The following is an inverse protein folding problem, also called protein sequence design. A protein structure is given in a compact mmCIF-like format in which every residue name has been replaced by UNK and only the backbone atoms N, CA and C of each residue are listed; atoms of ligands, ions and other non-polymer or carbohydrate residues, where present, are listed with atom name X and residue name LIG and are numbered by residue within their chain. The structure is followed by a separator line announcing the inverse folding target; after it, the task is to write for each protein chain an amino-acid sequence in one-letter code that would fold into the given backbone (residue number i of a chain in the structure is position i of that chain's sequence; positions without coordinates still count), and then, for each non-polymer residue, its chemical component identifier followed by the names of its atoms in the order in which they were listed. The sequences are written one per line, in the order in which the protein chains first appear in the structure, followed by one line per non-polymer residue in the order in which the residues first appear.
data_IF_699582480729
#
_entry.id   IF_699582480729
#
_cell.length_a   1.000
_cell.length_b   1.000
_cell.length_c   1.000
_cell.angle_alpha   90.00
_cell.angle_beta   90.00
_cell.angle_gamma   90.00
#
_symmetry.space_group_name_H-M   'P 1'
#
loop_
_entity.id
_entity.type
_entity.pdbx_description
1 polymer ?
#
# COMPACT_ATOMS: atom_id res chain seq x y z
N UNK A 1 58.36 47.94 59.24
CA UNK A 1 58.10 46.60 59.15
C UNK A 1 56.59 46.70 58.02
N UNK A 2 56.65 46.48 56.54
CA UNK A 2 55.33 46.90 56.51
C UNK A 2 54.91 45.44 55.65
N UNK A 3 53.79 44.91 56.46
CA UNK A 3 52.85 43.76 55.28
C UNK A 3 51.66 44.10 55.31
N UNK A 4 51.17 44.37 53.80
CA UNK A 4 49.73 43.89 53.38
C UNK A 4 48.82 43.24 54.07
N UNK A 5 47.79 43.41 54.02
CA UNK A 5 46.80 42.53 53.72
C UNK A 5 45.82 43.22 52.89
N UNK A 6 45.90 41.99 51.55
CA UNK A 6 45.66 42.35 50.26
C UNK A 6 44.86 41.18 49.61
N UNK A 7 43.02 41.59 49.93
CA UNK A 7 42.36 41.23 48.96
C UNK A 7 42.10 39.59 48.42
N UNK A 8 40.96 39.24 49.21
CA UNK A 8 40.28 37.64 48.94
C UNK A 8 38.42 38.20 48.85
N UNK A 9 38.06 38.47 47.84
CA UNK A 9 37.03 39.55 47.24
C UNK A 9 37.03 39.25 45.82
N UNK A 10 37.66 38.72 44.83
CA UNK A 10 37.31 38.28 43.69
C UNK A 10 36.62 36.89 43.20
N UNK A 11 37.35 35.75 43.91
CA UNK A 11 36.53 34.45 44.28
C UNK A 11 35.06 34.09 44.36
N UNK A 12 34.47 35.15 45.11
CA UNK A 12 33.12 34.71 45.96
C UNK A 12 32.07 35.17 44.59
N UNK A 13 32.31 36.26 43.91
CA UNK A 13 31.63 36.39 42.58
C UNK A 13 31.41 35.48 41.26
N UNK A 14 32.23 34.58 41.36
CA UNK A 14 32.24 33.39 40.28
C UNK A 14 31.40 32.93 40.50
N UNK A 15 31.63 32.00 41.37
CA UNK A 15 30.48 30.50 42.20
C UNK A 15 29.26 30.87 41.91
N UNK A 16 28.95 32.17 42.50
CA UNK A 16 27.49 33.17 42.47
C UNK A 16 27.27 32.81 41.14
N UNK A 17 27.48 33.19 40.09
CA UNK A 17 26.97 33.32 38.61
C UNK A 17 27.28 32.05 38.02
N UNK A 18 28.63 30.60 38.55
CA UNK A 18 28.01 29.60 38.24
C UNK A 18 26.89 28.80 38.32
N UNK A 19 26.23 29.32 39.45
CA UNK A 19 24.55 29.15 40.42
C UNK A 19 23.84 29.12 39.43
N UNK A 20 23.97 30.80 39.17
CA UNK A 20 22.64 30.92 38.66
C UNK A 20 22.50 31.19 37.08
N UNK A 21 23.82 30.66 36.46
CA UNK A 21 23.35 30.10 34.96
C UNK A 21 23.03 28.59 34.77
N UNK A 22 23.26 28.01 35.65
CA UNK A 22 23.11 26.48 36.24
C UNK A 22 21.78 26.38 36.43
N UNK A 23 21.25 26.92 37.03
CA UNK A 23 19.61 26.86 37.35
C UNK A 23 18.61 27.47 36.30
N UNK A 24 19.08 28.49 35.44
CA UNK A 24 18.45 28.72 34.15
C UNK A 24 18.69 27.68 33.66
N UNK A 25 19.58 27.01 33.39
CA UNK A 25 19.77 25.78 32.01
C UNK A 25 18.94 24.70 32.61
N UNK A 26 18.77 24.61 34.22
CA UNK A 26 18.22 23.36 34.64
C UNK A 26 16.65 23.39 34.69
N UNK A 27 16.30 25.05 34.64
CA UNK A 27 14.81 25.19 34.10
C UNK A 27 14.06 25.18 33.18
N UNK A 28 15.26 25.80 32.29
CA UNK A 28 14.46 25.06 30.59
C UNK A 28 14.75 23.86 30.68
N UNK A 29 15.45 22.91 30.79
CA UNK A 29 15.61 21.57 30.65
C UNK A 29 13.82 21.24 31.33
N UNK A 30 14.10 21.37 32.43
CA UNK A 30 12.38 20.83 33.69
C UNK A 30 11.44 21.21 32.48
N UNK A 31 11.20 22.72 31.88
CA UNK A 31 10.03 22.81 30.95
C UNK A 31 10.39 22.69 29.34
N UNK A 32 11.06 22.13 29.07
CA UNK A 32 11.23 20.99 27.65
C UNK A 32 10.72 20.02 28.46
N UNK A 33 11.35 19.02 29.51
CA UNK A 33 10.89 17.23 29.43
C UNK A 33 9.42 17.48 30.13
N UNK A 34 8.48 19.23 30.89
CA UNK A 34 7.38 18.80 31.08
C UNK A 34 6.39 18.66 29.46
N UNK A 35 7.02 19.65 28.65
CA UNK A 35 6.46 19.71 27.70
C UNK A 35 6.53 18.72 26.37
N UNK A 36 7.76 17.85 26.67
CA UNK A 36 7.54 16.73 25.99
C UNK A 36 6.50 15.69 26.53
N UNK A 37 6.49 15.60 27.78
CA UNK A 37 5.62 14.59 28.60
C UNK A 37 4.17 14.97 28.20
N UNK A 38 3.74 16.23 27.88
CA UNK A 38 2.56 16.57 27.17
C UNK A 38 2.21 16.59 26.17
N UNK A 39 3.30 16.35 24.96
CA UNK A 39 3.22 16.01 23.79
C UNK A 39 3.11 14.48 23.72
N UNK A 40 3.58 13.67 24.28
CA UNK A 40 3.84 12.07 24.40
C UNK A 40 2.19 11.69 25.06
N UNK A 41 1.51 12.27 26.01
CA UNK A 41 0.08 11.99 26.30
C UNK A 41 -0.78 12.39 25.44
N UNK A 42 -1.03 13.59 24.86
CA UNK A 42 -1.61 14.23 23.67
C UNK A 42 -1.68 12.99 22.33
N UNK A 43 -0.31 12.71 22.25
CA UNK A 43 -0.24 11.80 21.09
C UNK A 43 -1.09 10.81 21.37
N UNK A 44 -0.50 9.80 22.47
CA UNK A 44 -1.34 8.04 22.86
C UNK A 44 -2.83 8.71 22.68
N UNK A 45 -3.45 9.69 23.18
CA UNK A 45 -4.52 10.01 23.20
C UNK A 45 -5.28 10.17 21.67
N UNK A 46 -4.94 11.05 21.20
CA UNK A 46 -5.22 11.18 19.76
C UNK A 46 -4.97 9.56 19.07
N UNK A 47 -4.24 8.70 19.32
CA UNK A 47 -4.04 7.66 18.90
C UNK A 47 -5.24 6.58 19.18
N UNK A 48 -5.81 6.42 20.43
CA UNK A 48 -6.15 5.52 21.21
C UNK A 48 -7.36 6.10 20.84
N UNK A 49 -7.80 7.36 20.67
CA UNK A 49 -9.65 7.22 19.85
C UNK A 49 -9.44 7.70 18.42
N UNK A 50 -8.39 7.72 17.88
CA UNK A 50 -8.47 7.21 16.56
C UNK A 50 -8.74 5.46 16.07
N UNK A 51 -7.54 4.62 16.67
CA UNK A 51 -8.04 3.25 16.65
C UNK A 51 -9.55 2.49 17.55
N UNK A 52 -10.33 3.41 18.10
CA UNK A 52 -11.13 2.56 19.19
C UNK A 52 -12.08 3.28 18.17
N UNK A 53 -12.12 4.50 17.36
CA UNK A 53 -12.91 4.50 16.44
C UNK A 53 -13.32 4.10 15.18
N UNK A 54 -12.26 2.85 15.39
CA UNK A 54 -12.52 1.82 13.89
C UNK A 54 -12.55 0.78 14.38
N UNK A 55 -12.76 0.48 15.65
CA UNK A 55 -12.63 -1.04 16.03
C UNK A 55 -14.28 -1.16 16.53
N UNK A 56 -15.15 -0.96 17.22
CA UNK A 56 -16.40 -1.06 18.12
C UNK A 56 -17.78 -2.03 16.84
N UNK A 57 -17.30 -1.28 15.32
CA UNK A 57 -18.79 -1.85 14.61
C UNK A 57 -18.26 -3.44 14.29
N UNK A 58 -16.44 -3.56 13.80
CA UNK A 58 -16.48 -4.58 13.76
C UNK A 58 -15.99 -5.83 14.69
N UNK A 59 -16.43 -5.35 15.97
CA UNK A 59 -16.30 -6.66 17.08
C UNK A 59 -17.59 -6.71 17.35
N UNK A 60 -18.77 -5.82 17.07
CA UNK A 60 -20.30 -6.01 17.23
C UNK A 60 -20.79 -6.98 15.89
N UNK A 61 -19.96 -6.69 15.00
CA UNK A 61 -20.49 -7.63 13.90
C UNK A 61 -19.80 -8.95 14.29
N UNK A 62 -18.55 -9.33 14.36
CA UNK A 62 -18.05 -11.00 14.61
C UNK A 62 -18.63 -11.15 15.50
N UNK A 63 -18.99 -10.65 17.02
CA UNK A 63 -19.55 -10.81 18.25
C UNK A 63 -20.94 -11.89 18.00
N UNK A 64 -22.17 -11.07 16.75
CA UNK A 64 -22.74 -11.68 16.22
C UNK A 64 -23.08 -12.24 15.19
N UNK A 65 -21.71 -12.43 14.27
CA UNK A 65 -21.71 -13.67 13.64
C UNK A 65 -21.58 -15.28 14.22
N UNK A 66 -20.82 -15.17 15.35
CA UNK A 66 -19.89 -16.18 16.03
C UNK A 66 -21.25 -17.20 16.63
N UNK A 67 -21.87 -16.15 17.01
CA UNK A 67 -23.48 -16.85 17.75
C UNK A 67 -24.59 -17.64 16.60
N UNK A 68 -24.42 -17.44 15.39
CA UNK A 68 -25.01 -17.90 14.56
C UNK A 68 -25.49 -19.44 14.28
N UNK A 69 -26.29 -20.18 14.66
CA UNK A 69 -26.08 -21.29 14.85
C UNK A 69 -26.72 -21.94 13.63
N UNK A 70 -26.04 -22.71 12.63
CA UNK A 70 -26.63 -23.24 10.91
C UNK A 70 -27.65 -24.15 11.06
N UNK A 71 -29.31 -23.46 10.89
CA UNK A 71 -30.13 -24.23 10.50
C UNK A 71 -30.88 -24.66 9.13
N UNK A 72 -30.72 -25.95 8.67
CA UNK A 72 -31.50 -26.15 7.66
C UNK A 72 -32.95 -25.88 7.37
N UNK A 73 -33.35 -25.00 6.62
CA UNK A 73 -34.77 -24.97 6.42
C UNK A 73 -35.24 -24.45 4.99
N UNK A 74 -36.47 -25.50 5.11
CA UNK A 74 -36.99 -25.06 3.62
C UNK A 74 -37.57 -24.03 3.25
N UNK A 75 -37.53 -23.33 2.43
CA UNK A 75 -38.00 -21.86 1.95
C UNK A 75 -38.90 -21.91 1.09
N UNK A 76 -39.34 -21.26 1.20
CA UNK A 76 -40.57 -20.95 -0.62
C UNK A 76 -40.13 -19.39 -1.03
N UNK A 77 -39.90 -19.01 -1.70
CA UNK A 77 -39.53 -18.23 -2.71
C UNK A 77 -40.33 -17.58 -3.45
N UNK A 78 -41.31 -16.46 -3.61
CA UNK A 78 -41.96 -16.41 -4.49
C UNK A 78 -41.27 -15.00 -5.34
N UNK A 79 -40.87 -14.94 -6.42
CA UNK A 79 -40.04 -13.90 -7.07
C UNK A 79 -40.37 -13.38 -7.75
N UNK A 80 -42.17 -13.44 -8.12
CA UNK A 80 -42.77 -12.79 -8.75
C UNK A 80 -43.57 -11.71 -8.02
N UNK A 81 -43.98 -12.17 -6.80
CA UNK A 81 -44.57 -11.12 -5.20
C UNK A 81 -43.19 -10.56 -5.02
N UNK A 82 -42.76 -10.91 -4.82
CA UNK A 82 -41.04 -10.13 -4.41
C UNK A 82 -41.49 -10.86 -3.06
N UNK A 83 -41.47 -11.70 -2.39
CA UNK A 83 -41.78 -12.31 -1.04
C UNK A 83 -40.78 -13.45 -0.49
N UNK A 84 -40.65 -13.88 0.18
CA UNK A 84 -40.17 -14.94 1.08
C UNK A 84 -40.79 -14.93 2.17
N UNK A 85 -41.34 -16.38 2.31
CA UNK A 85 -42.16 -16.86 3.47
C UNK A 85 -41.16 -17.89 4.55
N UNK A 86 -41.12 -17.88 5.60
CA UNK A 86 -40.51 -18.83 6.43
C UNK A 86 -41.57 -19.82 7.45
N UNK A 87 -41.59 -20.65 7.76
CA UNK A 87 -42.22 -21.40 8.67
C UNK A 87 -41.64 -20.45 10.28
N UNK A 88 -42.95 -20.45 10.73
CA UNK A 88 -43.26 -20.00 12.19
C UNK A 88 -42.26 -21.00 13.10
N UNK A 89 -42.11 -22.12 12.64
CA UNK A 89 -41.53 -22.98 13.25
C UNK A 89 -39.90 -22.77 13.23
N UNK A 90 -39.31 -22.75 12.51
CA UNK A 90 -37.56 -21.72 12.19
C UNK A 90 -37.42 -20.34 12.94
N UNK A 91 -38.63 -19.61 12.72
CA UNK A 91 -38.40 -18.39 13.66
C UNK A 91 -38.61 -18.35 15.58
N UNK A 92 -39.17 -19.28 16.28
CA UNK A 92 -39.30 -18.86 17.39
C UNK A 92 -38.28 -20.07 18.04
N UNK A 93 -37.30 -18.93 19.09
CA UNK A 93 -36.79 -19.96 19.76
C UNK A 93 -37.15 -21.27 20.32
N UNK A 94 -38.36 -21.22 20.60
CA UNK A 94 -39.09 -22.92 21.06
C UNK A 94 -39.49 -23.60 20.45
N UNK A 95 -39.74 -23.41 19.24
CA UNK A 95 -40.52 -24.08 18.31
C UNK A 95 -42.22 -24.06 18.20
N UNK A 96 -42.38 -23.78 19.32
CA UNK A 96 -43.76 -23.10 19.88
C UNK A 96 -44.99 -22.58 18.75
N UNK A 97 -44.45 -22.70 17.67
CA UNK A 97 -45.34 -22.15 16.08
C UNK A 97 -46.56 -23.03 15.69
N UNK A 98 -47.78 -22.92 15.89
CA UNK A 98 -48.52 -23.68 14.61
C UNK A 98 -48.56 -24.20 13.08
N UNK A 99 -48.85 -24.98 13.09
CA UNK A 99 -48.31 -26.05 11.99
C UNK A 99 -49.25 -25.46 10.87
N UNK A 100 -48.14 -24.73 10.28
CA UNK A 100 -48.91 -23.90 8.90
C UNK A 100 -48.64 -22.32 9.37
N UNK A 101 -48.39 -22.06 9.69
CA UNK A 101 -48.05 -20.47 10.49
C UNK A 101 -46.93 -19.82 9.49
N UNK A 102 -46.95 -19.31 8.30
CA UNK A 102 -45.74 -18.94 7.88
C UNK A 102 -45.84 -17.20 8.13
N UNK A 103 -44.47 -16.72 8.35
CA UNK A 103 -44.20 -15.17 8.04
C UNK A 103 -43.54 -14.96 6.77
N UNK A 104 -44.25 -13.76 6.40
CA UNK A 104 -43.90 -13.58 4.95
C UNK A 104 -42.96 -12.28 4.84
N UNK A 105 -41.51 -11.97 4.27
CA UNK A 105 -41.27 -10.95 4.33
C UNK A 105 -40.77 -10.57 2.63
N UNK A 106 -41.48 -9.30 2.97
CA UNK A 106 -41.05 -8.42 1.49
C UNK A 106 -39.14 -8.47 0.96
N UNK A 107 -38.82 -8.89 -0.08
CA UNK A 107 -37.91 -8.65 -0.52
C UNK A 107 -37.15 -7.84 -1.75
N UNK A 108 -36.97 -6.03 -1.49
CA UNK A 108 -35.97 -6.03 -3.02
C UNK A 108 -35.29 -7.59 -2.91
N UNK A 109 -35.15 -7.34 -4.60
CA UNK A 109 -34.07 -8.26 -5.20
C UNK A 109 -33.15 -7.06 -4.90
N UNK A 110 -31.70 -7.60 -4.74
CA UNK A 110 -30.63 -7.05 -4.45
C UNK A 110 -30.74 -5.87 -6.00
N UNK A 111 -30.63 -4.89 -5.79
CA UNK A 111 -30.86 -3.52 -7.64
C UNK A 111 -29.26 -3.31 -7.22
N UNK A 112 -28.58 -4.27 -7.15
CA UNK A 112 -26.83 -3.90 -7.14
C UNK A 112 -26.97 -3.93 -5.69
N UNK A 113 -26.73 -5.27 -4.87
CA UNK A 113 -25.67 -4.47 -3.39
C UNK A 113 -25.00 -3.21 -4.32
N UNK A 114 -25.43 -1.73 -3.94
CA UNK A 114 -23.97 -0.81 -3.53
C UNK A 114 -22.67 -2.31 -3.01
N UNK A 115 -21.99 -2.66 -3.54
CA UNK A 115 -20.39 -3.03 -3.45
C UNK A 115 -20.12 -1.76 -3.13
N UNK A 116 -20.11 -1.39 -1.54
CA UNK A 116 -19.56 -0.25 -0.59
C UNK A 116 -18.35 -0.12 -1.46
N UNK A 117 -18.13 0.85 -2.40
CA UNK A 117 -17.39 1.00 -3.40
C UNK A 117 -15.56 0.62 -2.55
N UNK A 118 -15.22 -0.94 -2.61
CA UNK A 118 -13.80 -1.65 -2.45
C UNK A 118 -13.24 -0.03 -3.00
N UNK A 119 -12.85 1.22 -1.70
CA UNK A 119 -12.30 2.27 -2.15
C UNK A 119 -11.54 2.05 -3.42
N UNK A 120 -11.23 2.52 -4.19
CA UNK A 120 -10.07 2.14 -5.66
C UNK A 120 -8.76 1.98 -4.53
N UNK A 121 -8.60 2.89 -3.67
CA UNK A 121 -7.56 2.30 -2.39
C UNK A 121 -7.49 1.13 -1.92
N UNK A 122 -8.49 0.21 -1.09
CA UNK A 122 -8.70 -0.96 -1.04
C UNK A 122 -8.78 -1.32 -1.55
N UNK A 123 -8.90 -2.02 -2.86
CA UNK A 123 -8.92 -2.51 -4.30
C UNK A 123 -7.57 -2.57 -4.28
N UNK A 124 -6.51 -1.52 -4.47
CA UNK A 124 -5.03 -1.66 -4.35
C UNK A 124 -4.54 -2.36 -3.19
N UNK A 125 -5.16 -1.57 -2.17
CA UNK A 125 -4.08 -2.36 -1.35
C UNK A 125 -4.58 -4.15 -1.22
N UNK A 126 -4.98 -4.83 -1.47
CA UNK A 126 -6.11 -6.06 -1.49
C UNK A 126 -4.66 -6.55 -2.53
N UNK A 127 -4.94 -5.83 -3.35
CA UNK A 127 -4.15 -6.18 -5.11
C UNK A 127 -2.47 -6.58 -4.40
N UNK A 128 -2.24 -5.52 -3.50
CA UNK A 128 -0.29 -5.51 -3.45
C UNK A 128 -0.81 -6.26 -2.53
N UNK A 129 -1.24 -6.88 -1.49
CA UNK A 129 -1.05 -7.81 -0.63
C UNK A 129 -0.65 -9.19 -0.71
N UNK A 130 -1.83 -9.42 -2.17
CA UNK A 130 -1.90 -10.73 -2.92
C UNK A 130 -0.31 -10.42 -3.70
N UNK A 131 0.07 -9.61 -4.67
CA UNK A 131 1.33 -9.48 -5.37
C UNK A 131 2.48 -9.64 -4.38
N UNK A 132 2.42 -9.27 -3.00
CA UNK A 132 3.46 -9.27 -2.60
C UNK A 132 3.72 -10.72 -1.91
N UNK A 133 2.91 -11.64 -1.56
CA UNK A 133 2.48 -13.00 -0.69
C UNK A 133 3.11 -13.61 -2.35
N UNK A 134 2.12 -13.68 -3.22
CA UNK A 134 2.70 -14.53 -4.27
C UNK A 134 4.30 -14.45 -4.88
N UNK A 135 4.49 -12.84 -4.83
CA UNK A 135 5.85 -12.64 -5.07
C UNK A 135 7.32 -13.16 -4.04
N UNK A 136 7.11 -13.00 -3.20
CA UNK A 136 7.45 -14.01 -1.53
C UNK A 136 7.59 -14.81 -1.42
N UNK A 137 6.30 -15.98 -2.19
CA UNK A 137 6.68 -17.47 -2.58
C UNK A 137 6.91 -17.80 -3.27
N UNK A 138 7.49 -16.93 -4.57
CA UNK A 138 8.23 -17.23 -5.85
C UNK A 138 9.64 -16.53 -5.93
N UNK A 139 10.14 -16.51 -4.41
CA UNK A 139 11.54 -15.84 -3.76
C UNK A 139 12.04 -14.72 -4.91
N UNK A 140 11.41 -13.74 -5.19
CA UNK A 140 11.82 -12.34 -5.77
C UNK A 140 11.94 -11.38 -4.69
N UNK A 141 13.23 -10.28 -4.89
CA UNK A 141 13.53 -9.75 -3.46
C UNK A 141 12.58 -8.13 -4.36
N UNK A 142 11.75 -8.16 -2.69
CA UNK A 142 11.30 -7.08 -2.87
C UNK A 142 11.68 -6.21 -1.53
N UNK A 143 12.19 -4.77 -2.49
CA UNK A 143 12.59 -3.65 -0.97
C UNK A 143 11.56 -2.89 -1.00
N UNK A 144 11.51 -2.36 0.08
CA UNK A 144 10.26 -1.03 0.37
C UNK A 144 9.08 -2.32 0.77
N UNK A 145 8.19 -0.96 0.99
CA UNK A 145 6.59 -0.91 1.93
C UNK A 145 5.36 -1.28 0.37
N UNK A 146 4.97 -2.15 -0.05
CA UNK A 146 4.56 -2.93 -0.55
C UNK A 146 2.84 -1.82 -0.56
N UNK A 147 2.63 -1.26 0.76
CA UNK A 147 1.12 -0.31 1.34
C UNK A 147 1.23 0.81 0.29
N UNK A 148 2.19 1.33 -0.48
CA UNK A 148 2.37 2.59 -1.54
C UNK A 148 1.97 1.79 -2.85
N UNK A 149 1.37 1.13 -3.01
CA UNK A 149 1.03 0.31 -4.41
C UNK A 149 1.99 0.13 -5.46
N UNK A 150 3.06 0.05 -4.88
CA UNK A 150 4.36 -0.06 -5.62
C UNK A 150 5.38 -0.91 -5.38
N UNK A 151 6.07 -1.72 -6.17
CA UNK A 151 6.92 -2.87 -6.05
C UNK A 151 8.28 -2.60 -6.42
N UNK A 152 8.87 -2.04 -5.39
CA UNK A 152 10.23 -1.39 -5.57
C UNK A 152 11.83 -2.22 -5.64
N UNK A 153 12.53 -2.06 -6.61
CA UNK A 153 13.63 -3.48 -6.97
C UNK A 153 14.87 -2.16 -6.65
N UNK A 154 15.92 -2.89 -5.95
CA UNK A 154 17.57 -2.12 -6.48
C UNK A 154 18.03 -2.18 -7.80
N UNK A 155 18.12 -1.52 -8.62
CA UNK A 155 19.51 -1.64 -10.07
C UNK A 155 20.28 -2.11 -10.15
N UNK A 156 21.15 -1.81 -8.88
CA UNK A 156 22.29 -3.11 -9.33
C UNK A 156 22.16 -4.66 -9.04
N UNK A 157 20.47 -4.57 -8.53
CA UNK A 157 20.49 -6.58 -8.03
C UNK A 157 19.55 -6.85 -9.50
N UNK A 158 19.01 -5.81 -10.11
CA UNK A 158 19.05 -6.41 -11.70
C UNK A 158 19.27 -6.02 -12.71
N UNK A 159 20.11 -5.04 -12.80
CA UNK A 159 21.25 -4.61 -14.04
C UNK A 159 22.85 -4.78 -13.72
N UNK A 160 23.55 -4.90 -14.76
CA UNK A 160 25.24 -4.93 -14.12
C UNK A 160 25.17 -3.53 -14.34
N UNK A 161 26.75 -2.88 -13.31
CA UNK A 161 26.64 -2.11 -13.03
C UNK A 161 27.55 -1.04 -14.34
N UNK A 162 26.71 0.20 -13.95
CA UNK A 162 26.52 1.41 -14.88
C UNK A 162 25.98 1.03 -16.29
N UNK A 163 25.07 -0.28 -16.60
CA UNK A 163 24.89 -0.55 -18.08
C UNK A 163 22.88 -0.42 -17.88
N UNK A 164 22.09 -0.74 -18.40
CA UNK A 164 20.66 -1.63 -18.60
C UNK A 164 20.34 -2.58 -18.80
N UNK A 165 21.51 -3.19 -19.13
CA UNK A 165 21.46 -4.99 -19.20
C UNK A 165 21.12 -5.61 -17.82
N UNK A 166 20.04 -6.31 -18.25
CA UNK A 166 19.57 -7.05 -16.94
C UNK A 166 20.58 -7.94 -16.54
N UNK A 167 21.26 -8.49 -15.14
CA UNK A 167 21.93 -9.33 -14.82
C UNK A 167 21.46 -10.95 -15.10
N UNK A 168 22.35 -11.79 -14.75
CA UNK A 168 21.62 -12.96 -14.90
C UNK A 168 20.56 -13.43 -13.68
N UNK A 169 21.17 -12.76 -12.44
CA UNK A 169 20.11 -12.69 -11.34
C UNK A 169 18.34 -12.05 -11.49
N UNK A 170 19.13 -10.54 -12.33
CA UNK A 170 17.86 -9.51 -12.76
C UNK A 170 16.97 -10.73 -13.67
N UNK A 171 17.32 -11.19 -14.91
CA UNK A 171 16.56 -11.68 -15.43
C UNK A 171 15.64 -12.96 -14.62
N UNK A 172 16.51 -13.62 -13.75
CA UNK A 172 15.59 -14.69 -13.04
C UNK A 172 14.72 -13.62 -12.13
N UNK A 173 14.84 -12.47 -11.66
CA UNK A 173 13.90 -11.90 -10.63
C UNK A 173 12.77 -11.58 -11.56
N UNK A 174 13.18 -10.66 -12.82
CA UNK A 174 12.34 -10.33 -13.87
C UNK A 174 11.42 -11.74 -13.92
N UNK A 175 11.78 -12.63 -14.13
CA UNK A 175 11.11 -14.29 -14.56
C UNK A 175 9.95 -14.29 -13.89
N UNK A 176 10.69 -14.31 -12.13
CA UNK A 176 9.62 -14.47 -11.25
C UNK A 176 8.05 -13.80 -10.82
N UNK A 177 9.07 -12.38 -11.49
CA UNK A 177 7.80 -11.19 -11.14
C UNK A 177 6.73 -11.22 -12.56
N UNK A 178 7.19 -11.91 -13.48
CA UNK A 178 6.42 -11.76 -14.67
C UNK A 178 5.22 -12.49 -14.82
N UNK A 179 6.09 -13.78 -13.82
CA UNK A 179 4.92 -14.98 -13.61
C UNK A 179 4.18 -15.06 -12.74
N UNK A 180 4.11 -14.18 -11.43
CA UNK A 180 3.22 -13.15 -10.70
C UNK A 180 2.22 -12.51 -11.25
N UNK A 181 2.73 -11.49 -12.11
CA UNK A 181 1.86 -10.52 -12.76
C UNK A 181 0.96 -11.19 -13.81
N UNK A 182 1.39 -12.74 -14.67
CA UNK A 182 0.87 -13.00 -15.54
C UNK A 182 -0.28 -13.93 -14.95
N UNK A 183 -0.32 -14.32 -13.48
CA UNK A 183 -1.60 -14.91 -13.07
C UNK A 183 -2.63 -14.04 -12.15
N UNK A 184 -2.60 -12.93 -12.11
CA UNK A 184 -3.42 -11.86 -11.32
C UNK A 184 -3.83 -10.53 -12.28
N UNK A 185 -2.85 -10.56 -13.39
CA UNK A 185 -3.39 -9.28 -13.67
C UNK A 185 -4.44 -9.03 -15.00
N UNK A 186 -4.61 -10.33 -15.43
CA UNK A 186 -5.50 -10.90 -16.56
C UNK A 186 -7.11 -10.91 -16.24
N UNK A 187 -7.49 -11.08 -14.80
CA UNK A 187 -8.90 -10.25 -14.18
C UNK A 187 -8.93 -9.03 -13.70
N UNK A 188 -7.40 -8.35 -13.95
CA UNK A 188 -7.41 -6.68 -13.52
C UNK A 188 -7.60 -5.99 -14.98
N UNK A 189 -7.39 -6.49 -16.27
CA UNK A 189 -7.03 -5.71 -17.60
C UNK A 189 -8.40 -6.11 -18.43
N UNK A 190 -7.56 -5.89 -19.73
CA UNK A 190 -8.65 -6.32 -20.93
C UNK A 190 -7.29 -6.96 -22.06
N UNK A 191 -8.17 -7.38 -23.37
CA UNK A 191 -7.01 -7.92 -24.47
C UNK A 191 -6.58 -9.08 -24.46
N UNK A 192 -6.63 -9.90 -22.74
CA UNK A 192 -6.66 -11.35 -22.91
C UNK A 192 -7.08 -12.49 -21.95
N UNK A 193 -7.37 -13.46 -22.29
CA UNK A 193 -8.22 -14.32 -21.76
C UNK A 193 -8.35 -14.43 -20.14
N UNK A 194 -9.22 -14.03 -19.65
CA UNK A 194 -9.65 -14.16 -17.84
C UNK A 194 -8.94 -15.08 -17.65
N UNK A 195 -8.10 -15.39 -16.18
CA UNK A 195 -7.92 -16.24 -15.65
C UNK A 195 -9.10 -17.67 -14.62
N UNK A 196 -8.82 -18.60 -14.51
CA UNK A 196 -9.73 -19.48 -14.40
C UNK A 196 -10.02 -18.59 -12.53
N UNK A 197 -11.23 -18.39 -12.29
CA UNK A 197 -12.00 -17.77 -10.93
C UNK A 197 -11.55 -16.15 -11.04
N UNK A 198 -11.91 -15.29 -11.93
CA UNK A 198 -12.18 -14.07 -12.39
C UNK A 198 -12.83 -13.65 -12.33
N UNK A 199 -13.60 -12.78 -10.47
CA UNK A 199 -14.83 -11.94 -10.39
C UNK A 199 -15.56 -11.32 -11.27
N UNK A 200 -16.63 -11.21 -12.01
CA UNK A 200 -17.26 -10.62 -12.94
C UNK A 200 -17.49 -9.33 -12.27
N UNK A 201 -17.18 -8.34 -12.82
CA UNK A 201 -17.25 -7.00 -12.19
C UNK A 201 -16.05 -6.42 -11.21
N UNK A 202 -14.90 -6.89 -11.02
CA UNK A 202 -14.12 -6.14 -10.35
C UNK A 202 -13.39 -5.14 -11.06
N UNK A 203 -12.85 -3.92 -9.97
CA UNK A 203 -11.91 -3.03 -10.13
C UNK A 203 -11.18 -3.38 -10.91
N UNK A 204 -11.02 -3.03 -12.39
CA UNK A 204 -10.24 -3.03 -13.43
C UNK A 204 -8.68 -2.20 -13.20
N UNK A 205 -7.68 -2.42 -13.85
CA UNK A 205 -6.24 -1.54 -13.81
C UNK A 205 -6.56 -0.43 -14.91
N UNK A 206 -6.25 1.00 -14.58
CA UNK A 206 -5.73 1.84 -15.54
C UNK A 206 -4.76 1.55 -15.96
N UNK A 207 -3.59 1.19 -15.23
CA UNK A 207 -2.04 1.99 -16.04
C UNK A 207 -1.52 0.47 -14.94
N UNK A 208 -0.63 0.04 -15.46
CA UNK A 208 0.71 -0.35 -14.65
C UNK A 208 2.14 0.08 -15.33
N UNK A 209 2.52 0.59 -14.05
CA UNK A 209 4.23 1.80 -15.02
C UNK A 209 5.40 0.80 -14.39
N UNK A 210 5.85 0.87 -15.04
CA UNK A 210 7.55 -0.07 -14.64
C UNK A 210 8.76 1.65 -14.94
N UNK A 211 8.52 2.12 -13.61
CA UNK A 211 9.39 3.65 -13.31
C UNK A 211 11.18 2.96 -12.61
N UNK A 212 12.17 3.85 -13.48
CA UNK A 212 12.88 4.32 -12.59
C UNK A 212 13.16 5.55 -12.07
N UNK A 213 13.89 5.10 -10.99
CA UNK A 213 14.05 6.63 -9.97
C UNK A 213 15.19 6.82 -10.00
N UNK A 214 16.06 8.22 -10.07
CA UNK A 214 17.15 8.38 -9.71
C UNK A 214 17.34 10.11 -9.44
N UNK A 215 18.18 10.12 -8.31
CA UNK A 215 18.64 11.09 -7.90
C UNK A 215 19.54 11.82 -9.22
N UNK A 216 19.52 12.80 -9.67
CA UNK A 216 20.41 13.45 -10.98
C UNK A 216 20.94 14.72 -10.44
N UNK A 217 22.06 15.39 -11.24
CA UNK A 217 21.93 16.63 -11.64
C UNK A 217 22.24 16.92 -13.38
N UNK A 218 20.91 17.53 -13.81
CA UNK A 218 20.50 17.89 -15.08
C UNK A 218 21.41 18.53 -16.01
N UNK A 219 22.11 19.29 -15.17
CA UNK A 219 22.86 20.42 -15.50
C UNK A 219 24.10 19.84 -15.99
N UNK A 220 24.42 18.55 -15.40
CA UNK A 220 26.00 18.45 -15.48
C UNK A 220 25.67 17.23 -16.60
N UNK A 221 26.78 16.69 -17.85
CA UNK A 221 27.17 15.43 -18.32
C UNK A 221 26.55 13.98 -17.91
N UNK A 222 27.24 13.95 -16.46
CA UNK A 222 26.87 12.92 -15.75
C UNK A 222 25.93 12.52 -14.95
N UNK A 223 24.59 13.67 -15.17
CA UNK A 223 23.22 13.51 -14.84
C UNK A 223 22.34 13.37 -15.70
N UNK A 224 22.82 13.74 -17.05
CA UNK A 224 22.50 13.81 -18.40
C UNK A 224 22.55 12.37 -18.51
N UNK A 225 23.77 11.74 -18.54
CA UNK A 225 23.72 10.46 -18.67
C UNK A 225 22.84 9.12 -18.04
N UNK A 226 22.98 9.57 -16.45
CA UNK A 226 22.20 9.25 -14.89
C UNK A 226 20.71 9.18 -15.92
N UNK A 227 19.96 10.74 -16.67
CA UNK A 227 18.75 9.99 -16.80
C UNK A 227 18.20 9.34 -18.09
N UNK A 228 19.20 9.31 -19.09
CA UNK A 228 19.02 8.46 -19.99
C UNK A 228 19.38 6.56 -19.76
N UNK A 229 20.19 6.53 -18.72
CA UNK A 229 20.52 5.17 -18.45
C UNK A 229 19.25 4.65 -17.27
N UNK A 230 18.32 5.72 -16.23
CA UNK A 230 17.34 5.44 -16.08
C UNK A 230 16.25 4.38 -16.69
N UNK A 231 16.23 5.61 -17.83
CA UNK A 231 15.04 5.07 -18.66
C UNK A 231 15.25 4.16 -19.76
N UNK A 232 16.60 3.57 -19.70
CA UNK A 232 17.05 2.33 -20.57
C UNK A 232 16.45 1.36 -19.44
N UNK A 233 17.05 1.66 -18.35
CA UNK A 233 16.80 0.53 -17.41
C UNK A 233 15.24 0.27 -16.85
N UNK A 234 14.62 1.05 -16.93
CA UNK A 234 12.99 0.87 -17.38
C UNK A 234 12.60 -0.18 -18.46
N UNK A 235 12.70 0.07 -19.20
CA UNK A 235 12.72 0.02 -20.61
C UNK A 235 13.23 -1.35 -20.53
N UNK A 236 14.30 -1.92 -20.28
CA UNK A 236 15.03 -3.10 -20.75
C UNK A 236 14.64 -4.47 -19.56
N UNK A 237 13.67 -3.39 -18.24
CA UNK A 237 12.76 -4.56 -16.97
C UNK A 237 11.43 -4.65 -17.84
N UNK A 238 11.11 -3.83 -18.53
CA UNK A 238 9.56 -4.47 -19.33
C UNK A 238 9.89 -4.80 -20.11
N UNK A 239 10.57 -5.56 -21.10
CA UNK A 239 11.22 -5.99 -22.05
C UNK A 239 11.42 -7.41 -21.20
N UNK A 240 12.17 -7.72 -20.33
CA UNK A 240 12.41 -9.06 -19.62
C UNK A 240 11.01 -9.39 -19.22
N UNK A 241 10.42 -8.47 -18.39
CA UNK A 241 8.55 -9.09 -18.34
C UNK A 241 8.25 -9.40 -19.06
N UNK A 242 8.08 -8.99 -20.70
CA UNK A 242 7.19 -9.16 -21.50
C UNK A 242 7.59 -10.39 -22.46
N UNK A 243 9.42 -10.64 -22.12
CA UNK A 243 9.92 -11.66 -23.13
C UNK A 243 9.48 -12.49 -22.30
N UNK A 244 9.55 -12.83 -20.41
CA UNK A 244 9.09 -13.99 -19.68
C UNK A 244 8.06 -14.80 -19.77
N UNK A 245 6.73 -12.89 -19.78
CA UNK A 245 5.26 -13.61 -20.09
C UNK A 245 5.04 -12.42 -21.35
N UNK A 246 4.88 -13.48 -22.34
CA UNK A 246 4.07 -12.77 -23.90
C UNK A 246 2.78 -12.20 -23.43
N UNK A 247 1.79 -12.84 -22.70
CA UNK A 247 0.60 -12.58 -21.94
C UNK A 247 0.59 -11.07 -21.15
N UNK A 248 1.53 -10.36 -20.71
CA UNK A 248 1.64 -9.21 -20.53
C UNK A 248 1.48 -7.69 -21.28
N UNK A 249 2.48 -8.08 -22.35
CA UNK A 249 2.57 -7.38 -23.40
C UNK A 249 0.87 -7.24 -24.24
N UNK A 250 0.03 -7.90 -24.10
CA UNK A 250 -1.34 -7.76 -24.70
C UNK A 250 -2.18 -7.47 -24.21
N UNK A 251 -1.85 -7.39 -22.89
CA UNK A 251 -2.99 -6.90 -21.57
C UNK A 251 -3.05 -5.30 -22.22
N UNK A 252 -4.38 -4.70 -21.55
CA UNK A 252 -4.95 -3.60 -22.16
C UNK A 252 -5.87 -2.94 -20.68
N UNK A 253 -5.64 -1.75 -20.68
CA UNK A 253 -6.42 -0.94 -19.72
C UNK A 253 -8.29 -0.74 -20.11
N UNK A 254 -8.10 -1.36 -21.09
CA UNK A 254 -9.63 -1.46 -21.99
C UNK A 254 -10.16 -2.09 -22.83
N UNK A 255 -11.14 -3.14 -23.23
CA UNK A 255 -11.49 -3.46 -24.25
C UNK A 255 -10.73 -3.01 -25.68
N UNK A 256 -10.62 -4.14 -26.14
CA UNK A 256 -10.10 -4.57 -27.76
C UNK A 256 -10.75 -3.58 -28.74
N UNK A 257 -10.31 -2.24 -29.46
CA UNK A 257 -11.55 -1.10 -30.29
C UNK A 257 -12.00 -0.35 -29.81
N UNK A 258 -11.87 0.03 -28.39
CA UNK A 258 -12.40 1.21 -27.65
C UNK A 258 -11.53 2.01 -27.84
N UNK A 259 -12.18 3.09 -28.34
CA UNK A 259 -11.12 4.87 -28.29
C UNK A 259 -10.27 5.22 -26.75
N UNK A 260 -9.28 5.34 -26.62
CA UNK A 260 -8.34 5.55 -25.53
C UNK A 260 -7.93 3.73 -25.34
N UNK A 261 -8.25 2.81 -25.48
CA UNK A 261 -7.57 1.79 -24.91
C UNK A 261 -6.47 1.57 -25.68
N UNK A 262 -5.18 1.32 -24.18
CA UNK A 262 -3.62 1.27 -24.35
C UNK A 262 -3.45 0.52 -23.73
N UNK A 263 -2.05 -0.12 -24.18
CA UNK A 263 -1.38 -1.18 -23.37
C UNK A 263 -1.38 -0.58 -21.48
N UNK A 264 -1.91 -2.02 -20.99
CA UNK A 264 -1.50 -2.00 -19.12
C UNK A 264 -0.43 -1.62 -18.56
N UNK A 265 0.81 -2.56 -19.16
CA UNK A 265 2.21 -1.95 -18.85
C UNK A 265 2.51 -1.19 -19.79
N UNK A 266 3.06 -0.49 -18.78
CA UNK A 266 3.82 0.93 -19.42
C UNK A 266 5.63 1.34 -18.71
N UNK A 267 6.15 2.34 -19.41
CA UNK A 267 7.48 2.45 -18.78
C UNK A 267 7.70 3.93 -18.41
N UNK A 268 8.17 4.48 -17.55
CA UNK A 268 8.72 6.10 -17.28
C UNK A 268 10.14 5.82 -16.87
N UNK A 269 10.17 7.09 -16.44
CA UNK A 269 11.59 7.41 -16.05
C UNK A 269 11.35 8.79 -14.76
N UNK A 270 11.62 9.07 -13.87
CA UNK A 270 11.49 9.84 -12.84
C UNK A 270 12.85 10.53 -12.06
N UNK A 271 12.76 11.59 -12.47
CA UNK A 271 14.32 11.91 -11.97
C UNK A 271 14.26 13.57 -11.42
N UNK A 272 14.95 13.79 -9.63
CA UNK A 272 14.51 14.84 -9.37
C UNK A 272 15.99 15.98 -9.74
N UNK A 273 16.27 16.81 -10.35
CA UNK A 273 17.25 17.14 -10.36
C UNK A 273 17.86 18.04 -9.09
N UNK A 274 19.16 17.70 -8.77
CA UNK A 274 19.23 17.89 -7.15
C UNK A 274 21.14 18.80 -7.53
N UNK A 275 21.52 19.69 -6.87
CA UNK A 275 23.32 19.78 -6.82
C UNK A 275 23.91 19.11 -6.34
N UNK A 276 24.72 18.42 -6.83
CA UNK A 276 25.56 17.59 -6.15
C UNK A 276 25.54 15.93 -5.95
N UNK A 277 24.25 15.48 -6.65
CA UNK A 277 23.49 14.51 -6.53
C UNK A 277 24.78 13.67 -7.08
N UNK A 278 25.18 12.29 -6.15
CA UNK A 278 25.55 11.28 -6.41
C UNK A 278 25.84 10.91 -7.56
N UNK A 279 27.24 10.23 -7.76
CA UNK A 279 27.32 9.34 -9.31
C UNK A 279 26.16 9.00 -10.05
N UNK A 280 26.72 8.78 -11.18
CA UNK A 280 25.60 7.98 -12.36
C UNK A 280 25.43 6.47 -12.01
N UNK A 281 24.34 6.51 -11.32
CA UNK A 281 23.60 5.04 -11.13
C UNK A 281 23.59 4.76 -9.42
N UNK A 282 24.39 5.53 -9.08
CA UNK A 282 24.03 5.37 -7.40
C UNK A 282 22.66 5.54 -6.62
N UNK A 283 22.19 4.49 -6.10
CA UNK A 283 20.60 4.74 -4.95
C UNK A 283 19.90 4.42 -6.53
N UNK A 284 19.63 3.68 -7.37
CA UNK A 284 18.84 3.77 -8.45
C UNK A 284 17.95 2.86 -8.19
N UNK A 285 16.54 3.58 -7.95
CA UNK A 285 15.44 2.09 -8.13
C UNK A 285 14.88 1.78 -9.27
N UNK A 286 14.11 0.83 -9.18
CA UNK A 286 13.66 0.71 -10.58
C UNK A 286 12.12 -0.64 -9.53
N UNK A 287 10.77 0.62 -10.29
CA UNK A 287 10.04 -0.21 -9.38
C UNK A 287 8.52 0.19 -10.18
N UNK A 288 7.74 -0.96 -10.04
CA UNK A 288 6.25 -1.13 -10.26
C UNK A 288 5.04 -0.74 -9.80
N UNK A 289 4.38 0.55 -10.32
CA UNK A 289 3.57 0.74 -9.57
C UNK A 289 2.11 0.75 -10.58
N UNK A 290 0.81 0.36 -9.66
CA UNK A 290 -0.23 0.27 -9.91
C UNK A 290 -1.63 0.91 -9.69
N UNK A 291 -1.67 1.43 -10.97
CA UNK A 291 -2.86 2.50 -10.48
C UNK A 291 -4.27 1.47 -11.09
N UNK A 292 -5.19 1.84 -9.87
CA UNK A 292 -6.96 1.57 -10.02
C UNK A 292 -7.65 2.33 -11.21
N UNK A 293 -8.16 1.83 -12.22
CA UNK A 293 -9.50 2.65 -12.74
C UNK A 293 -10.50 2.65 -11.72
N UNK A 294 -10.59 4.41 -12.41
CA UNK A 294 -12.21 4.85 -11.82
C UNK A 294 -13.03 4.47 -12.32
#
# INVERSE_FOLDING_TARGET
MRRKRGRTVDVEEGESYYVSMTDMMVGVIFIFIIMLSYFAFEFRSATTRLTSAKQPETAALLQTAANLTRRQADLEVDYQARVLCVPETVLSETGGGAAGERRCFSFAPPSKVPTQSVSTADAQRLLMDQLEADLRDAGAPINGDPSNGTLAFKADQLFLAGSATLSPDGQRIAGQVAQTLARRLPCLGYGAPAGTGCEAGGSKLAMVNVVSQTNLDAFTPEGQRAASLALQRAAAFHQGLTAAQPLLAALRNAPVGQAGSQPLLRVASVGQSQEAASKVGDDQTVSIQFLMGT
#
